data_IF_814054351435
#
_entry.id   IF_814054351435
#
_cell.length_a   1.000
_cell.length_b   1.000
_cell.length_c   1.000
_cell.angle_alpha   90.00
_cell.angle_beta   90.00
_cell.angle_gamma   90.00
#
_symmetry.space_group_name_H-M   'P 1'
#
loop_
_entity.id
_entity.type
_entity.pdbx_description
1 polymer ?
#
# COMPACT_ATOMS: atom_id res chain seq x y z
N UNK A 1 13.98 -20.14 -5.69
CA UNK A 1 13.42 -19.24 -4.96
C UNK A 1 14.74 -19.02 -4.25
N UNK A 2 14.72 -17.48 -3.56
CA UNK A 2 15.33 -17.12 -2.49
C UNK A 2 14.93 -17.15 -1.47
N UNK A 3 15.43 -18.40 -0.70
CA UNK A 3 14.87 -18.81 0.95
C UNK A 3 15.23 -17.36 2.04
N UNK A 4 15.62 -16.32 2.21
CA UNK A 4 16.21 -15.68 2.97
C UNK A 4 16.06 -16.16 4.75
N UNK A 5 17.34 -15.90 5.75
CA UNK A 5 17.95 -16.64 6.36
C UNK A 5 17.18 -15.05 7.28
N UNK A 6 16.12 -15.48 8.23
CA UNK A 6 15.30 -14.74 9.16
C UNK A 6 16.19 -14.60 10.36
N UNK A 7 16.80 -15.32 10.70
CA UNK A 7 17.78 -15.98 12.38
C UNK A 7 18.90 -15.20 12.15
N UNK A 8 19.27 -15.00 10.78
CA UNK A 8 20.82 -14.22 10.61
C UNK A 8 20.60 -12.88 10.83
N UNK A 9 21.47 -12.58 11.93
CA UNK A 9 21.33 -11.01 12.38
C UNK A 9 22.12 -10.21 11.43
N UNK A 10 22.96 -11.19 10.60
CA UNK A 10 24.20 -10.77 9.50
C UNK A 10 22.97 -9.71 8.56
N UNK A 11 22.41 -11.21 7.66
CA UNK A 11 21.97 -10.87 6.91
C UNK A 11 20.51 -9.38 7.31
N UNK A 12 20.19 -9.84 8.38
CA UNK A 12 19.10 -8.57 8.87
C UNK A 12 19.58 -6.97 8.84
N UNK A 13 20.98 -6.93 9.30
CA UNK A 13 21.46 -5.79 9.47
C UNK A 13 21.79 -5.19 7.78
N UNK A 14 21.79 -6.38 6.91
CA UNK A 14 22.30 -6.14 5.98
C UNK A 14 20.77 -5.12 4.93
N UNK A 15 19.64 -5.75 4.87
CA UNK A 15 18.41 -5.15 5.10
C UNK A 15 17.94 -4.20 5.53
N UNK A 16 18.13 -3.99 6.76
CA UNK A 16 17.86 -2.79 7.37
C UNK A 16 18.82 -1.68 6.70
N UNK A 17 19.88 -1.75 6.31
CA UNK A 17 20.87 -0.96 5.56
C UNK A 17 19.91 -0.77 4.60
N UNK A 18 19.69 -1.83 3.96
CA UNK A 18 19.21 -1.21 2.34
C UNK A 18 18.31 -0.55 2.27
N UNK A 19 17.03 -0.60 3.80
CA UNK A 19 15.83 0.09 3.61
C UNK A 19 15.98 1.38 3.82
N UNK A 20 16.95 1.48 4.78
CA UNK A 20 17.59 2.72 5.11
C UNK A 20 18.01 3.74 4.14
N UNK A 21 18.95 2.97 3.35
CA UNK A 21 19.40 3.94 2.06
C UNK A 21 18.38 4.39 0.99
N UNK A 22 16.84 3.24 0.83
CA UNK A 22 15.80 3.28 -0.21
C UNK A 22 15.29 4.43 0.20
N UNK A 23 14.69 4.15 1.04
CA UNK A 23 13.45 4.50 2.25
C UNK A 23 13.94 5.66 3.36
N UNK A 24 14.55 5.46 4.26
CA UNK A 24 14.68 6.50 5.38
C UNK A 24 14.21 5.93 6.37
N UNK A 25 14.61 4.34 6.51
CA UNK A 25 14.11 3.33 7.91
C UNK A 25 15.32 3.56 8.35
N UNK A 26 15.23 3.90 9.69
CA UNK A 26 13.86 3.87 10.70
C UNK A 26 13.39 4.95 10.86
N UNK A 27 13.45 6.40 10.46
CA UNK A 27 13.13 7.41 11.38
C UNK A 27 12.89 8.63 10.11
N UNK A 28 13.70 8.46 9.04
CA UNK A 28 13.73 9.64 7.79
C UNK A 28 12.15 9.02 6.55
N UNK A 29 12.23 10.16 5.90
CA UNK A 29 11.63 10.11 4.59
C UNK A 29 10.30 9.12 5.15
N UNK A 30 9.71 8.33 4.75
CA UNK A 30 8.56 7.26 4.62
C UNK A 30 8.52 7.01 6.20
N UNK A 31 9.45 7.01 6.80
CA UNK A 31 9.66 6.06 7.99
C UNK A 31 9.46 7.26 9.56
N UNK A 32 9.38 8.57 9.29
CA UNK A 32 9.85 9.35 10.07
C UNK A 32 8.01 9.74 11.18
N UNK A 33 8.31 9.58 11.99
CA UNK A 33 7.25 9.42 12.96
C UNK A 33 7.06 7.70 13.12
N UNK A 34 7.41 7.29 12.32
CA UNK A 34 6.42 5.44 12.52
C UNK A 34 6.62 5.33 13.42
N UNK A 35 5.88 4.40 14.24
CA UNK A 35 5.78 3.34 15.39
C UNK A 35 6.75 2.57 15.50
N UNK A 36 8.03 2.20 16.75
CA UNK A 36 8.88 1.85 17.12
C UNK A 36 8.40 0.50 17.57
N UNK A 37 7.16 0.19 17.90
CA UNK A 37 6.66 -1.22 17.91
C UNK A 37 5.55 -1.42 17.38
N UNK A 38 5.04 -2.65 16.50
CA UNK A 38 4.41 -2.52 15.42
C UNK A 38 3.98 -4.43 15.56
N UNK A 39 2.66 -4.90 15.79
CA UNK A 39 2.95 -6.47 15.96
C UNK A 39 2.05 -6.81 14.55
N UNK A 40 2.42 -7.49 13.36
CA UNK A 40 2.60 -7.83 12.39
C UNK A 40 1.70 -9.29 12.31
N UNK A 41 0.77 -9.35 11.37
CA UNK A 41 0.02 -10.23 11.26
C UNK A 41 -0.04 -10.33 9.72
N UNK A 42 0.02 -11.95 9.21
CA UNK A 42 -0.31 -12.12 7.97
C UNK A 42 -1.41 -12.81 7.68
N UNK A 43 -2.74 -12.60 6.39
CA UNK A 43 -3.89 -13.36 6.38
C UNK A 43 -4.26 -12.77 4.99
N UNK A 44 -5.37 -12.67 4.65
CA UNK A 44 -6.44 -11.84 3.89
C UNK A 44 -7.30 -10.94 4.19
N UNK A 45 -7.38 -10.21 3.53
CA UNK A 45 -8.65 -8.77 3.78
C UNK A 45 -9.64 -9.44 3.28
N UNK A 46 -10.89 -9.60 3.70
CA UNK A 46 -12.23 -9.38 2.81
C UNK A 46 -12.53 -7.91 1.90
N UNK A 47 -13.36 -8.62 0.89
CA UNK A 47 -13.45 -7.43 0.35
C UNK A 47 -14.37 -6.19 0.70
N UNK A 48 -15.13 -5.94 1.74
CA UNK A 48 -15.07 -4.88 2.74
C UNK A 48 -14.27 -4.33 3.47
N UNK A 49 -13.18 -5.11 3.92
CA UNK A 49 -11.89 -4.47 4.64
C UNK A 49 -11.34 -3.62 3.93
N UNK A 50 -11.12 -4.41 2.78
CA UNK A 50 -9.58 -3.77 1.28
C UNK A 50 -10.97 -2.31 0.98
N UNK A 51 -11.99 -2.35 0.75
CA UNK A 51 -12.88 -1.39 0.31
C UNK A 51 -12.56 -0.32 1.51
N UNK A 52 -11.98 -0.23 2.89
CA UNK A 52 -11.56 0.85 3.88
C UNK A 52 -10.48 1.08 3.82
N UNK A 53 -9.54 0.11 3.35
CA UNK A 53 -7.65 0.91 3.46
C UNK A 53 -7.78 2.24 2.19
N UNK A 54 -7.41 2.89 2.87
CA UNK A 54 -6.69 4.27 2.62
C UNK A 54 -5.22 4.77 2.01
N UNK A 55 -4.59 5.32 1.03
CA UNK A 55 -3.35 5.45 0.79
C UNK A 55 -3.10 6.21 1.73
N UNK A 56 -1.30 6.56 2.35
CA UNK A 56 -1.03 6.75 3.04
C UNK A 56 -1.25 8.11 2.91
N UNK A 57 -0.93 9.36 3.25
CA UNK A 57 -1.41 10.75 3.91
C UNK A 57 0.11 11.51 2.85
N UNK A 58 0.17 11.43 1.45
CA UNK A 58 1.28 11.85 0.79
C UNK A 58 0.85 12.31 -0.60
N UNK A 59 1.27 13.62 -0.82
CA UNK A 59 0.48 14.28 -1.84
C UNK A 59 0.49 13.62 -3.02
N UNK A 60 1.03 12.73 -3.46
CA UNK A 60 0.78 11.67 -4.62
C UNK A 60 -0.45 11.02 -5.08
N UNK A 61 -0.86 10.50 -4.02
CA UNK A 61 -2.09 9.69 -3.77
C UNK A 61 -3.15 10.35 -3.30
N UNK A 62 -2.74 11.33 -2.44
CA UNK A 62 -4.02 12.20 -2.85
C UNK A 62 -4.36 13.01 -3.86
N UNK A 63 -3.73 13.22 -4.91
CA UNK A 63 -3.73 14.20 -5.72
C UNK A 63 -4.53 12.55 -7.28
N UNK A 64 -4.06 11.41 -7.10
CA UNK A 64 -4.66 10.13 -8.03
C UNK A 64 -5.65 9.74 -7.08
N UNK A 65 -6.00 10.05 -5.89
CA UNK A 65 -7.25 9.89 -5.51
C UNK A 65 -8.45 10.96 -5.67
N UNK A 66 -8.47 12.08 -6.01
CA UNK A 66 -8.95 12.88 -5.88
C UNK A 66 -9.40 13.71 -4.33
N UNK A 67 -8.38 13.68 -3.64
CA UNK A 67 -8.00 13.74 -2.21
C UNK A 67 -8.90 13.08 -1.14
N UNK A 68 -10.13 12.34 -1.41
CA UNK A 68 -10.33 11.12 -0.75
C UNK A 68 -9.34 10.11 -0.27
N UNK A 69 -8.11 9.36 -0.68
CA UNK A 69 -7.37 8.57 -0.24
C UNK A 69 -7.36 7.31 -0.68
N UNK A 70 -9.05 7.68 -1.24
CA UNK A 70 -9.53 5.81 -1.32
C UNK A 70 -9.04 4.90 -3.22
N UNK A 71 -7.92 4.20 -2.52
CA UNK A 71 -8.06 3.57 -4.03
C UNK A 71 -9.24 2.90 -5.08
N UNK A 72 -10.31 2.97 -4.49
CA UNK A 72 -11.40 3.05 -5.23
C UNK A 72 -12.23 4.41 -5.98
N UNK A 73 -11.22 5.32 -5.58
CA UNK A 73 -11.46 6.53 -6.56
C UNK A 73 -10.87 6.86 -7.40
N UNK A 74 -9.17 6.40 -7.12
CA UNK A 74 -8.49 6.52 -8.85
C UNK A 74 -9.31 6.15 -10.17
N UNK A 75 -10.12 5.16 -9.97
CA UNK A 75 -10.76 5.07 -11.60
C UNK A 75 -11.14 6.19 -11.99
N UNK A 76 -12.30 7.47 -11.43
CA UNK A 76 -12.63 8.52 -11.78
C UNK A 76 -11.69 9.28 -11.96
N UNK A 77 -10.64 9.41 -11.18
CA UNK A 77 -9.45 10.62 -11.99
C UNK A 77 -9.24 9.89 -12.97
N UNK A 78 -8.73 8.86 -13.21
CA UNK A 78 -7.93 8.08 -14.62
C UNK A 78 -8.96 8.67 -15.20
N UNK A 79 -9.86 8.61 -15.83
CA UNK A 79 -11.17 8.47 -16.81
C UNK A 79 -11.88 9.86 -16.97
N UNK A 80 -11.39 10.69 -16.10
CA UNK A 80 -11.65 11.95 -16.26
C UNK A 80 -10.64 12.92 -16.97
N UNK A 81 -9.55 12.07 -17.30
CA UNK A 81 -8.50 13.26 -18.15
C UNK A 81 -8.06 14.32 -17.18
N UNK A 82 -8.53 14.92 -16.00
CA UNK A 82 -8.04 15.91 -15.43
C UNK A 82 -7.19 15.41 -14.53
N UNK A 83 -6.02 14.97 -14.98
CA UNK A 83 -4.54 13.97 -14.36
C UNK A 83 -3.52 15.16 -13.65
N UNK A 84 -3.49 14.48 -12.00
CA UNK A 84 -2.43 15.02 -11.61
C UNK A 84 -0.92 15.50 -13.01
N UNK A 85 -0.60 16.70 -12.93
CA UNK A 85 0.68 17.05 -13.30
C UNK A 85 1.94 15.52 -13.56
N UNK A 86 2.34 15.00 -12.30
CA UNK A 86 2.83 13.63 -12.68
C UNK A 86 2.39 12.62 -13.14
N UNK A 87 1.23 12.12 -13.27
CA UNK A 87 0.17 11.36 -13.65
C UNK A 87 0.28 11.90 -15.13
N UNK A 88 0.43 12.98 -15.79
CA UNK A 88 0.80 13.15 -17.38
C UNK A 88 1.99 12.78 -18.05
N UNK A 89 2.56 12.68 -16.94
CA UNK A 89 4.84 11.88 -17.48
C UNK A 89 4.59 11.38 -17.30
N UNK A 90 4.46 10.14 -16.86
CA UNK A 90 4.33 8.81 -16.55
C UNK A 90 3.26 8.20 -17.23
N UNK A 91 1.70 8.53 -17.49
CA UNK A 91 0.96 7.92 -18.40
C UNK A 91 0.21 7.37 -17.39
N UNK A 92 -1.19 6.62 -18.05
CA UNK A 92 -1.93 5.83 -16.68
C UNK A 92 -2.03 4.33 -17.17
N UNK A 93 -1.13 4.31 -18.25
CA UNK A 93 -1.42 2.56 -18.71
C UNK A 93 -0.90 1.76 -17.79
N UNK A 94 0.20 1.88 -16.73
CA UNK A 94 0.99 1.09 -15.49
C UNK A 94 -0.49 0.40 -14.88
N UNK A 95 -1.51 1.17 -14.85
CA UNK A 95 -2.49 0.82 -13.47
C UNK A 95 -3.51 -0.01 -14.40
N UNK A 96 -4.12 0.62 -15.86
CA UNK A 96 -4.75 -0.71 -16.58
C UNK A 96 -4.30 -1.40 -16.88
N UNK A 97 -3.11 -1.75 -17.50
CA UNK A 97 -2.07 -2.60 -17.97
C UNK A 97 -1.85 -4.05 -16.33
N UNK A 98 -1.95 -3.58 -15.72
CA UNK A 98 -1.74 -4.35 -14.28
C UNK A 98 -2.96 -4.56 -13.99
N UNK A 99 -4.25 -3.76 -14.28
CA UNK A 99 -5.84 -4.53 -13.60
C UNK A 99 -5.99 -5.63 -14.77
N UNK A 100 -5.03 -5.32 -16.29
CA UNK A 100 -5.91 -6.72 -17.24
C UNK A 100 -4.96 -7.83 -16.19
N UNK A 101 -4.17 -7.70 -16.34
CA UNK A 101 -3.04 -8.88 -15.63
C UNK A 101 -3.52 -9.57 -14.30
N UNK A 102 -4.56 -8.69 -13.81
CA UNK A 102 -5.24 -9.13 -12.50
C UNK A 102 -6.13 -9.96 -12.93
N UNK A 103 -6.78 -9.85 -14.39
CA UNK A 103 -8.07 -10.64 -14.64
C UNK A 103 -7.86 -11.85 -14.94
N UNK A 104 -6.52 -12.19 -14.75
CA UNK A 104 -5.88 -13.60 -14.97
C UNK A 104 -5.63 -14.34 -13.78
N UNK A 105 -5.49 -13.77 -12.72
CA UNK A 105 -4.87 -14.41 -11.35
C UNK A 105 -6.23 -14.62 -10.62
N UNK A 106 -6.01 -15.51 -9.39
CA UNK A 106 -7.01 -16.01 -7.97
C UNK A 106 -6.43 -14.43 -7.03
N UNK A 107 -5.18 -14.67 -7.18
CA UNK A 107 -4.62 -13.37 -6.13
C UNK A 107 -3.86 -12.39 -6.41
N UNK A 108 -3.94 -11.90 -5.11
CA UNK A 108 -2.75 -10.32 -5.29
C UNK A 108 -1.71 -10.55 -4.57
N UNK A 109 -0.04 -10.31 -4.66
CA UNK A 109 0.54 -9.85 -3.98
C UNK A 109 0.38 -9.47 -2.85
N UNK A 110 1.23 -9.80 -1.88
CA UNK A 110 0.82 -9.08 -0.40
C UNK A 110 0.84 -7.33 -0.65
N UNK A 111 -0.14 -7.07 0.28
CA UNK A 111 0.07 -6.02 0.57
C UNK A 111 0.70 -5.09 1.81
N UNK A 112 1.13 -4.12 2.33
CA UNK A 112 1.64 -3.74 3.57
C UNK A 112 0.85 -2.85 4.11
N UNK A 113 0.17 -2.67 5.14
CA UNK A 113 -1.05 -1.89 6.02
C UNK A 113 -0.82 -1.67 7.19
N UNK A 114 -1.07 -0.83 7.61
CA UNK A 114 -0.50 0.01 9.11
C UNK A 114 -2.31 0.02 9.30
N UNK A 115 -2.98 0.13 10.86
CA UNK A 115 -3.64 -0.01 11.50
C UNK A 115 -4.11 0.37 13.13
N UNK A 116 -4.65 0.60 13.32
CA UNK A 116 -5.13 1.07 14.36
C UNK A 116 -5.68 -0.65 15.29
N UNK A 117 -5.38 -0.40 16.37
CA UNK A 117 -5.77 -2.00 17.01
C UNK A 117 -6.91 -2.49 17.53
N UNK A 118 -8.09 -1.25 16.74
CA UNK A 118 -9.27 -1.44 16.63
C UNK A 118 -10.08 -1.84 15.54
N UNK A 119 -9.53 -1.76 14.35
CA UNK A 119 -9.26 -2.08 12.84
C UNK A 119 -10.02 -0.78 12.28
N UNK A 120 -10.31 -0.03 13.23
CA UNK A 120 -11.45 1.42 12.34
C UNK A 120 -10.75 2.11 11.05
N UNK A 121 -9.38 2.45 10.88
CA UNK A 121 -8.83 3.26 10.04
C UNK A 121 -7.43 1.89 9.60
N UNK A 122 -7.57 1.92 8.26
CA UNK A 122 -6.26 1.18 7.62
C UNK A 122 -5.64 2.12 6.43
N UNK A 123 -4.18 1.91 6.85
CA UNK A 123 -3.54 2.84 5.96
C UNK A 123 -2.43 2.15 5.14
N UNK A 124 -2.37 1.72 3.88
CA UNK A 124 -1.54 1.53 2.62
C UNK A 124 -0.18 1.82 2.87
N UNK A 125 1.11 1.00 3.77
CA UNK A 125 2.23 1.76 3.49
C UNK A 125 3.03 0.88 2.55
N UNK A 126 2.58 -0.56 1.71
CA UNK A 126 2.81 -0.82 0.57
C UNK A 126 2.40 -1.14 -0.75
N UNK A 127 2.38 -1.57 -1.77
CA UNK A 127 1.25 -2.15 -2.62
C UNK A 127 -0.09 -0.86 -3.37
N UNK A 128 0.79 0.53 -3.28
CA UNK A 128 -0.39 1.12 -4.03
C UNK A 128 -0.68 1.12 -5.25
N UNK A 129 0.58 1.16 -6.09
CA UNK A 129 -0.58 0.20 -7.68
C UNK A 129 -1.41 -0.70 -7.59
N UNK A 130 -0.58 -1.73 -7.03
CA UNK A 130 -1.55 -3.20 -6.87
C UNK A 130 -2.94 -3.09 -6.62
N UNK A 131 -3.05 -2.08 -5.75
CA UNK A 131 -4.57 -1.89 -4.20
C UNK A 131 -5.60 -1.31 -5.73
N UNK A 132 -4.84 0.25 -6.29
CA UNK A 132 -5.44 0.85 -7.86
C UNK A 132 -5.98 0.45 -8.34
N UNK A 133 -4.65 -1.09 -8.89
CA UNK A 133 -4.91 -1.64 -10.09
C UNK A 133 -6.74 -2.55 -9.87
N UNK A 134 -6.75 -3.37 -8.60
CA UNK A 134 -7.41 -3.89 -7.93
C UNK A 134 -9.13 -3.35 -7.73
N UNK A 135 -9.37 -2.17 -7.79
CA UNK A 135 -10.22 -1.51 -8.03
C UNK A 135 -10.44 -0.55 -9.56
N UNK A 136 -9.33 -0.49 -10.10
CA UNK A 136 -9.66 -0.18 -11.45
C UNK A 136 -10.17 -0.96 -12.37
N UNK A 137 -9.62 -2.05 -12.17
CA UNK A 137 -10.48 -3.42 -13.07
C UNK A 137 -11.55 -4.20 -12.45
N UNK A 138 -12.04 -3.85 -11.31
CA UNK A 138 -13.36 -3.91 -10.61
C UNK A 138 -12.99 -5.30 -10.09
N UNK A 139 -11.49 -5.56 -10.01
CA UNK A 139 -11.70 -7.13 -9.15
C UNK A 139 -11.85 -7.36 -7.56
N UNK A 140 -12.10 -6.28 -6.58
CA UNK A 140 -12.08 -6.42 -5.44
C UNK A 140 -13.00 -7.18 -4.44
N UNK A 141 -13.99 -7.88 -5.37
CA UNK A 141 -14.96 -8.98 -5.15
C UNK A 141 -14.43 -10.14 -5.26
N UNK A 142 -13.41 -10.37 -6.37
CA UNK A 142 -13.06 -11.28 -6.97
C UNK A 142 -11.66 -12.31 -6.54
N UNK A 143 -10.77 -11.31 -6.03
CA UNK A 143 -9.54 -11.65 -5.73
C UNK A 143 -9.50 -11.72 -4.22
N UNK A 144 -8.96 -12.99 -4.04
CA UNK A 144 -7.96 -13.00 -2.60
C UNK A 144 -6.88 -12.29 -2.81
N UNK A 145 -7.04 -10.66 -1.69
CA UNK A 145 -5.55 -9.94 -1.54
C UNK A 145 -4.80 -10.07 0.02
N UNK A 146 -3.97 -10.51 -0.16
CA UNK A 146 -3.21 -11.10 1.05
C UNK A 146 -2.43 -10.07 1.46
N UNK A 147 -2.30 -9.28 2.88
CA UNK A 147 -1.71 -8.50 3.61
C UNK A 147 -1.01 -8.84 4.56
N UNK A 148 -0.14 -8.25 4.93
CA UNK A 148 0.98 -8.03 6.02
C UNK A 148 0.29 -7.05 6.86
N UNK A 149 -0.67 -7.03 8.10
CA UNK A 149 -1.27 -5.97 8.83
C UNK A 149 -0.62 -5.79 10.08
N UNK A 150 -0.08 -4.54 10.13
CA UNK A 150 0.68 -3.91 11.07
C UNK A 150 0.27 -3.50 12.24
N UNK A 151 0.03 -3.39 13.53
CA UNK A 151 -1.19 -3.04 14.45
C UNK A 151 -0.10 -2.54 15.55
N UNK A 152 -0.43 -0.82 15.55
CA UNK A 152 0.10 0.19 16.92
C UNK A 152 -0.41 1.22 17.15
N UNK A 153 -0.91 1.03 18.41
CA UNK A 153 -1.67 2.22 19.18
C UNK A 153 -1.01 3.98 18.62
N UNK A 154 0.41 3.73 18.50
CA UNK A 154 0.86 4.81 18.22
C UNK A 154 0.98 5.18 16.50
N UNK A 155 0.21 4.28 15.80
CA UNK A 155 0.35 4.23 13.93
C UNK A 155 -0.19 6.41 13.63
N UNK A 156 -0.94 6.46 14.89
CA UNK A 156 -1.84 7.63 14.51
C UNK A 156 -1.06 9.17 14.85
N UNK A 157 0.22 8.79 15.54
CA UNK A 157 0.86 9.68 15.11
C UNK A 157 2.27 9.82 14.24
N UNK A 158 2.03 9.07 13.61
CA UNK A 158 2.78 8.76 12.06
C UNK A 158 2.39 9.73 10.86
N UNK A 159 3.08 10.91 10.76
CA UNK A 159 2.24 11.48 9.81
C UNK A 159 1.98 11.42 8.16
N UNK A 160 1.95 9.76 8.09
CA UNK A 160 1.15 9.60 7.02
C UNK A 160 -0.16 8.75 7.18
N UNK A 161 -0.22 8.70 8.37
CA UNK A 161 -1.43 7.69 8.91
C UNK A 161 -2.67 8.50 8.58
#
# INVERSE_FOLDING_TARGET
MRCPDLTSAEENRARERALATARGWRAEGLFEGFPDRVDWFHGSLPPDALARVLFIDYSYWNELSGGSRRPADVRATLESGALPGWVTEIGTDWCFELAARLATTPTVDDLIVMATPSLDKMVLLEGHARLSAVFVGGHDRRLTVNAYVGLSPAVTQWPCF
#
